data_IF_625653553701
#
_entry.id   IF_625653553701
#
_cell.length_a   1.000
_cell.length_b   1.000
_cell.length_c   1.000
_cell.angle_alpha   90.00
_cell.angle_beta   90.00
_cell.angle_gamma   90.00
#
_symmetry.space_group_name_H-M   'P 1'
#
loop_
_entity.id
_entity.type
_entity.pdbx_description
1 polymer ?
#
# COMPACT_ATOMS: atom_id res chain seq x y z
N UNK A 1 17.95 -28.03 -11.37
CA UNK A 1 17.29 -27.00 -10.14
C UNK A 1 17.73 -26.00 -9.56
N UNK A 2 17.36 -24.53 -10.20
CA UNK A 2 18.29 -23.71 -9.61
C UNK A 2 18.49 -23.38 -7.82
N UNK A 3 19.66 -23.35 -8.12
CA UNK A 3 19.99 -22.72 -6.25
C UNK A 3 19.08 -21.94 -5.75
N UNK A 4 18.26 -22.25 -4.94
CA UNK A 4 17.66 -21.10 -4.17
C UNK A 4 18.68 -19.56 -3.86
N UNK A 5 18.27 -18.70 -4.47
CA UNK A 5 18.39 -17.33 -4.07
C UNK A 5 19.19 -16.71 -2.73
N UNK A 6 20.52 -16.39 -2.69
CA UNK A 6 21.27 -15.91 -1.32
C UNK A 6 20.66 -15.25 -0.45
N UNK A 7 19.51 -14.01 -1.26
CA UNK A 7 18.99 -13.74 -0.44
C UNK A 7 17.62 -14.42 0.73
N UNK A 8 17.22 -14.72 -0.09
CA UNK A 8 16.30 -16.01 0.34
C UNK A 8 16.68 -16.93 1.68
N UNK A 9 18.04 -17.24 1.59
CA UNK A 9 18.29 -18.18 2.30
C UNK A 9 18.69 -17.32 3.65
N UNK A 10 19.55 -16.14 3.20
CA UNK A 10 20.04 -15.36 4.08
C UNK A 10 18.08 -15.39 5.11
N UNK A 11 17.18 -14.75 4.34
CA UNK A 11 16.64 -14.43 5.17
C UNK A 11 15.67 -15.61 5.85
N UNK A 12 15.31 -16.87 5.16
CA UNK A 12 14.90 -17.59 5.96
C UNK A 12 15.40 -17.98 7.35
N UNK A 13 17.24 -18.28 7.48
CA UNK A 13 18.23 -18.33 8.13
C UNK A 13 17.90 -17.10 9.59
N UNK A 14 17.76 -15.78 8.68
CA UNK A 14 17.71 -15.06 9.77
C UNK A 14 16.27 -15.28 10.40
N UNK A 15 14.82 -15.90 10.14
CA UNK A 15 13.91 -16.18 10.85
C UNK A 15 13.59 -16.88 11.67
N UNK A 16 14.17 -18.24 11.12
CA UNK A 16 15.12 -19.45 11.83
C UNK A 16 15.80 -19.39 13.09
N UNK A 17 16.67 -18.43 13.21
CA UNK A 17 17.17 -17.99 14.32
C UNK A 17 16.93 -17.48 15.34
N UNK A 18 15.99 -15.97 15.05
CA UNK A 18 14.97 -15.54 15.61
C UNK A 18 14.17 -16.35 15.95
N UNK A 19 13.26 -17.12 15.75
CA UNK A 19 12.31 -18.18 16.49
C UNK A 19 12.93 -19.20 17.60
N UNK A 20 14.44 -19.54 17.31
CA UNK A 20 15.14 -20.63 17.94
C UNK A 20 15.52 -20.03 19.40
N UNK A 21 16.42 -18.64 18.97
CA UNK A 21 17.24 -18.09 20.61
C UNK A 21 16.91 -16.68 20.11
N UNK A 22 16.02 -16.17 19.56
CA UNK A 22 15.38 -14.94 19.85
C UNK A 22 15.88 -13.80 19.26
N UNK A 23 15.46 -12.62 18.63
CA UNK A 23 16.08 -11.23 17.65
C UNK A 23 17.44 -11.17 18.54
N UNK A 24 17.71 -10.68 19.60
CA UNK A 24 18.67 -9.80 20.26
C UNK A 24 19.85 -10.95 20.32
N UNK A 25 19.83 -12.03 20.52
CA UNK A 25 21.08 -13.57 20.47
C UNK A 25 21.57 -13.97 19.31
N UNK A 26 20.90 -13.36 18.22
CA UNK A 26 21.15 -13.52 16.85
C UNK A 26 22.08 -12.46 16.41
N UNK A 27 23.68 -12.94 15.70
CA UNK A 27 24.39 -12.00 15.13
C UNK A 27 24.02 -12.29 13.33
N UNK A 28 24.92 -11.28 12.71
CA UNK A 28 24.74 -11.26 11.53
C UNK A 28 25.78 -12.53 11.03
N UNK A 29 27.10 -12.70 11.84
CA UNK A 29 27.58 -14.34 10.80
C UNK A 29 26.84 -15.69 11.32
N UNK A 30 26.37 -15.67 12.32
CA UNK A 30 25.33 -16.74 12.52
C UNK A 30 24.64 -16.90 11.25
N UNK A 31 23.53 -15.63 11.08
CA UNK A 31 22.33 -15.87 10.41
C UNK A 31 23.34 -16.32 8.54
N UNK A 32 24.62 -15.57 8.03
CA UNK A 32 25.73 -15.91 7.13
C UNK A 32 26.37 -17.21 6.90
N UNK A 33 26.38 -17.91 8.55
CA UNK A 33 27.35 -19.24 8.13
C UNK A 33 25.13 -20.37 8.32
N UNK A 34 24.62 -20.30 8.93
CA UNK A 34 23.06 -20.66 8.82
C UNK A 34 22.69 -20.80 7.24
N UNK A 35 22.76 -19.84 6.64
CA UNK A 35 22.44 -19.51 4.84
C UNK A 35 23.79 -19.80 4.25
N UNK A 36 24.77 -20.85 4.68
CA UNK A 36 26.05 -20.98 4.02
C UNK A 36 26.53 -19.97 3.25
N UNK A 37 26.57 -18.70 3.45
CA UNK A 37 27.40 -17.24 2.67
C UNK A 37 28.26 -16.99 3.74
N UNK A 38 29.13 -16.28 2.69
CA UNK A 38 29.92 -15.29 4.09
C UNK A 38 29.46 -13.79 4.39
N UNK A 39 30.14 -13.77 5.41
CA UNK A 39 29.48 -12.38 6.04
C UNK A 39 29.38 -11.47 4.50
N UNK A 40 30.55 -11.19 3.61
CA UNK A 40 30.36 -10.20 2.60
C UNK A 40 29.41 -10.19 1.53
N UNK A 41 28.91 -11.86 1.93
CA UNK A 41 27.40 -11.57 0.62
C UNK A 41 26.76 -11.27 1.65
N UNK A 42 26.56 -11.48 2.95
CA UNK A 42 25.10 -11.03 3.75
C UNK A 42 25.23 -9.36 3.39
N UNK A 43 26.09 -8.89 3.64
CA UNK A 43 26.13 -7.45 3.42
C UNK A 43 26.07 -6.79 1.81
N UNK A 44 26.15 -7.07 0.82
CA UNK A 44 25.76 -7.24 -0.45
C UNK A 44 24.21 -7.09 -0.73
N UNK A 45 23.54 -7.80 0.28
CA UNK A 45 22.17 -8.02 -0.07
C UNK A 45 21.75 -6.69 1.33
N UNK A 46 22.01 -7.27 2.47
CA UNK A 46 21.48 -6.44 3.65
C UNK A 46 22.70 -5.00 4.26
N UNK A 47 22.22 -3.88 4.66
CA UNK A 47 23.10 -3.57 5.17
C UNK A 47 23.16 -3.85 6.89
N UNK A 48 22.19 -4.67 7.77
CA UNK A 48 22.02 -4.75 9.38
C UNK A 48 21.55 -6.02 8.72
N UNK A 49 21.29 -6.50 10.32
CA UNK A 49 20.56 -7.57 10.55
C UNK A 49 18.99 -7.38 10.77
N UNK A 50 18.49 -5.90 10.88
CA UNK A 50 17.21 -5.30 10.38
C UNK A 50 16.66 -5.41 9.16
N UNK A 51 17.58 -4.60 8.38
CA UNK A 51 17.17 -5.08 7.11
C UNK A 51 16.79 -5.98 6.36
N UNK A 52 17.14 -7.21 6.58
CA UNK A 52 16.82 -8.98 6.35
C UNK A 52 15.51 -8.81 6.84
N UNK A 53 14.53 -8.00 7.73
CA UNK A 53 13.17 -7.83 7.54
C UNK A 53 12.54 -6.99 7.14
N UNK A 54 13.44 -6.04 6.84
CA UNK A 54 12.24 -4.96 6.05
C UNK A 54 13.27 -5.00 4.75
N UNK A 55 13.55 -5.77 3.93
CA UNK A 55 14.29 -5.68 3.04
C UNK A 55 14.15 -4.52 1.72
N UNK A 56 12.49 -4.56 1.13
CA UNK A 56 12.05 -4.21 0.07
C UNK A 56 11.51 -2.71 0.56
N UNK A 57 11.21 -1.80 1.23
CA UNK A 57 10.59 -1.09 2.14
C UNK A 57 10.85 0.63 1.31
N UNK A 58 11.91 0.74 0.96
CA UNK A 58 12.32 1.68 -0.03
C UNK A 58 11.87 1.90 -1.00
N UNK A 59 12.07 0.39 -1.72
CA UNK A 59 11.79 0.39 -2.98
C UNK A 59 10.40 0.36 -3.10
N UNK A 60 9.68 -0.35 -2.42
CA UNK A 60 8.14 -0.23 -2.30
C UNK A 60 7.46 1.20 -2.63
N UNK A 61 8.56 2.44 -1.70
CA UNK A 61 8.15 3.53 -1.46
C UNK A 61 8.22 4.32 -2.52
N UNK A 62 9.35 3.79 -3.33
CA UNK A 62 9.80 4.56 -4.97
C UNK A 62 8.28 3.91 -6.19
N UNK A 63 7.82 2.40 -5.74
CA UNK A 63 6.72 2.17 -6.60
C UNK A 63 5.43 2.88 -6.76
N UNK A 64 5.08 3.68 -5.39
CA UNK A 64 3.86 4.03 -4.49
C UNK A 64 4.23 5.69 -5.63
N UNK A 65 5.32 6.30 -5.49
CA UNK A 65 5.58 7.40 -5.92
C UNK A 65 5.50 7.63 -7.41
N UNK A 66 6.12 6.84 -7.97
CA UNK A 66 5.75 6.68 -9.38
C UNK A 66 4.47 5.93 -9.73
N UNK A 67 3.91 5.65 -9.12
CA UNK A 67 2.44 5.50 -9.59
C UNK A 67 1.30 6.57 -9.41
N UNK A 68 1.84 7.58 -8.47
CA UNK A 68 1.28 8.50 -7.86
C UNK A 68 1.70 9.92 -9.06
N UNK A 69 2.58 9.74 -9.57
CA UNK A 69 2.82 10.52 -10.37
C UNK A 69 2.43 10.19 -11.85
N UNK A 70 2.02 9.04 -12.37
CA UNK A 70 1.67 9.46 -13.57
C UNK A 70 0.18 9.58 -13.65
N UNK A 71 -0.41 10.44 -12.55
CA UNK A 71 -1.58 10.30 -12.20
C UNK A 71 -2.42 11.94 -12.95
N UNK A 72 -3.55 11.84 -13.61
CA UNK A 72 -3.94 13.13 -13.77
C UNK A 72 -4.86 13.99 -12.65
N UNK A 73 -4.98 14.95 -12.94
CA UNK A 73 -6.47 15.62 -11.62
C UNK A 73 -7.46 14.58 -11.79
N UNK A 74 -7.98 14.24 -12.81
CA UNK A 74 -9.15 13.45 -12.79
C UNK A 74 -8.75 12.29 -12.19
N UNK A 75 -7.64 11.24 -11.98
CA UNK A 75 -7.39 9.95 -11.84
C UNK A 75 -6.61 10.03 -10.79
N UNK A 76 -6.48 10.95 -9.58
CA UNK A 76 -5.87 11.04 -8.40
C UNK A 76 -6.50 10.48 -7.71
N UNK A 77 -7.41 9.98 -7.21
CA UNK A 77 -7.89 8.70 -6.64
C UNK A 77 -7.94 7.61 -6.66
N UNK A 78 -7.94 7.44 -8.18
CA UNK A 78 -7.79 6.12 -8.68
C UNK A 78 -6.33 5.83 -8.02
N UNK A 79 -5.45 6.51 -8.62
CA UNK A 79 -3.88 6.09 -8.18
C UNK A 79 -3.64 6.12 -7.15
N UNK A 80 -4.32 6.72 -5.92
CA UNK A 80 -4.34 6.89 -4.15
C UNK A 80 -5.19 5.06 -4.34
N UNK A 81 -6.08 4.79 -4.67
CA UNK A 81 -6.62 3.42 -4.81
C UNK A 81 -5.44 2.17 -5.24
N UNK A 82 -4.98 2.40 -6.62
CA UNK A 82 -3.87 1.58 -7.23
C UNK A 82 -2.93 1.64 -6.35
N UNK A 83 -2.07 2.62 -5.68
CA UNK A 83 -1.07 2.55 -4.45
C UNK A 83 -1.35 1.49 -3.81
N UNK A 84 -2.53 2.29 -2.55
CA UNK A 84 -2.80 0.86 -1.84
C UNK A 84 -2.55 -0.34 -1.75
N UNK A 85 -3.62 -0.98 -3.57
CA UNK A 85 -3.02 -2.26 -4.19
C UNK A 85 -1.56 -2.82 -3.84
N UNK A 86 -0.73 -1.91 -4.61
CA UNK A 86 0.44 -2.25 -4.25
C UNK A 86 1.15 -2.76 -3.65
N UNK A 87 1.12 -2.13 -2.47
CA UNK A 87 1.32 -2.12 -0.77
C UNK A 87 0.64 -3.93 -0.48
N UNK A 88 -0.68 -3.78 -0.64
CA UNK A 88 -1.16 -5.21 0.19
C UNK A 88 -0.32 -6.15 -1.34
N UNK A 89 -0.67 -6.41 -2.35
CA UNK A 89 0.23 -7.28 -2.97
C UNK A 89 1.52 -7.34 -2.62
N UNK A 90 2.57 -6.40 -2.35
CA UNK A 90 3.69 -6.92 -2.33
C UNK A 90 3.76 -8.09 -0.58
N UNK A 91 2.96 -7.45 0.55
CA UNK A 91 2.91 -8.51 1.04
C UNK A 91 2.09 -9.53 1.07
N UNK A 92 0.90 -9.63 0.13
CA UNK A 92 0.68 -10.95 -0.30
C UNK A 92 1.66 -11.94 -1.06
N UNK A 93 2.55 -11.27 -1.78
CA UNK A 93 3.32 -12.37 -2.62
C UNK A 93 4.60 -12.76 -1.84
N UNK A 94 5.23 -11.67 -0.20
CA UNK A 94 5.87 -12.03 0.54
C UNK A 94 5.11 -13.19 1.12
N UNK A 95 4.12 -13.80 1.46
CA UNK A 95 2.82 -14.38 1.83
C UNK A 95 3.42 -14.93 3.73
N UNK A 96 4.03 -16.11 3.71
CA UNK A 96 4.93 -16.16 5.10
C UNK A 96 6.11 -15.41 5.67
N UNK A 97 6.64 -15.32 4.45
CA UNK A 97 7.72 -14.04 5.12
C UNK A 97 6.76 -12.59 5.87
N UNK A 98 5.94 -12.09 5.15
CA UNK A 98 5.05 -10.84 5.91
C UNK A 98 4.71 -11.54 7.44
N UNK A 99 3.88 -12.49 7.23
CA UNK A 99 3.32 -13.29 8.36
C UNK A 99 4.78 -13.14 9.55
N UNK A 100 5.70 -14.28 9.46
CA UNK A 100 6.46 -13.83 9.81
C UNK A 100 6.90 -12.95 10.85
N UNK A 101 7.45 -11.34 9.70
CA UNK A 101 7.71 -10.36 9.98
C UNK A 101 6.45 -9.96 11.06
N UNK A 102 5.12 -9.57 11.09
CA UNK A 102 4.26 -9.80 11.67
C UNK A 102 4.11 -9.99 13.49
N UNK A 103 4.62 -11.16 13.06
CA UNK A 103 4.62 -12.47 14.85
C UNK A 103 5.88 -11.28 15.39
N UNK A 104 7.21 -11.43 15.02
CA UNK A 104 8.31 -11.07 14.97
C UNK A 104 8.46 -9.15 15.49
N UNK A 105 7.59 -8.39 14.80
CA UNK A 105 7.22 -6.74 15.16
C UNK A 105 6.41 -7.06 16.91
N UNK A 106 5.30 -8.30 16.54
CA UNK A 106 4.44 -8.24 18.20
C UNK A 106 5.12 -8.33 19.34
N UNK A 107 6.50 -9.24 19.04
CA UNK A 107 7.22 -8.80 20.25
C UNK A 107 8.63 -8.15 20.96
N UNK A 108 9.00 -7.76 19.54
CA UNK A 108 10.25 -6.64 19.53
C UNK A 108 9.84 -5.60 19.36
N UNK A 109 9.95 -4.63 20.51
CA UNK A 109 10.06 -3.35 20.46
C UNK A 109 10.43 -2.18 19.19
N UNK A 110 12.01 -2.69 19.29
CA UNK A 110 12.69 -1.92 18.43
C UNK A 110 12.20 -2.15 16.46
N UNK A 111 12.32 -3.18 16.48
CA UNK A 111 11.28 -3.85 15.18
C UNK A 111 9.83 -2.95 15.32
N UNK A 112 9.12 -2.74 15.91
CA UNK A 112 7.69 -2.73 16.23
C UNK A 112 8.13 -0.79 15.61
N UNK A 113 8.93 -0.09 16.41
CA UNK A 113 9.31 1.35 16.26
C UNK A 113 10.16 2.30 14.93
N UNK A 114 10.51 0.62 14.61
CA UNK A 114 10.65 0.70 12.47
C UNK A 114 9.46 0.55 11.86
N UNK A 115 8.40 -0.63 12.55
CA UNK A 115 7.34 -0.54 11.58
C UNK A 115 6.90 0.59 11.62
N UNK A 116 6.61 1.07 12.84
CA UNK A 116 5.82 2.89 12.82
C UNK A 116 6.53 3.62 11.97
N UNK A 117 8.02 3.66 12.03
CA UNK A 117 8.47 4.75 11.78
C UNK A 117 8.18 4.94 9.89
N UNK A 118 8.14 3.50 9.53
CA UNK A 118 7.83 2.92 8.02
C UNK A 118 6.67 3.35 7.46
N UNK A 119 5.46 3.15 8.58
CA UNK A 119 4.25 3.53 8.08
C UNK A 119 3.66 5.03 8.25
N UNK A 120 4.50 5.82 9.01
CA UNK A 120 4.90 7.20 9.27
C UNK A 120 4.84 7.56 7.44
N UNK A 121 6.31 7.34 7.17
CA UNK A 121 6.63 7.18 5.92
C UNK A 121 5.69 7.57 4.75
N UNK A 122 5.15 5.88 4.97
CA UNK A 122 4.12 6.07 3.78
C UNK A 122 2.57 6.43 3.80
N UNK A 123 2.62 7.45 4.67
CA UNK A 123 1.21 7.96 5.14
C UNK A 123 1.59 9.47 4.71
N UNK A 124 3.14 10.07 5.03
CA UNK A 124 2.96 11.41 4.39
C UNK A 124 3.46 11.34 3.00
N UNK A 125 3.73 10.31 2.43
CA UNK A 125 3.85 10.52 1.03
C UNK A 125 2.52 10.55 -0.23
N UNK A 126 1.79 10.07 1.06
CA UNK A 126 -0.07 10.22 0.41
C UNK A 126 -0.16 11.71 0.41
N UNK A 127 -0.08 12.04 1.76
CA UNK A 127 -0.61 13.33 2.35
C UNK A 127 -0.05 14.00 1.12
N UNK A 128 1.44 13.90 1.18
CA UNK A 128 1.98 14.99 0.18
C UNK A 128 1.32 14.97 -1.30
N UNK A 129 0.82 14.12 -2.24
CA UNK A 129 0.24 14.16 -2.61
C UNK A 129 -1.24 14.89 -2.91
N UNK A 130 -1.83 14.08 -2.23
CA UNK A 130 -3.47 14.88 -2.06
C UNK A 130 -3.26 16.27 -1.54
N UNK A 131 -2.32 16.72 -0.71
CA UNK A 131 -2.36 18.30 -0.92
C UNK A 131 -2.16 18.94 -1.94
N UNK A 132 -0.92 18.56 -3.04
CA UNK A 132 -0.52 19.01 -4.35
C UNK A 132 -1.98 18.74 -5.33
N UNK A 133 -2.51 17.63 -5.33
CA UNK A 133 -3.79 17.66 -5.81
C UNK A 133 -4.94 18.22 -5.82
N UNK A 134 -4.93 18.46 -4.25
CA UNK A 134 -6.15 19.87 -4.15
C UNK A 134 -5.44 21.33 -4.42
N UNK A 135 -4.66 21.70 -4.84
CA UNK A 135 -3.95 22.47 -5.54
C UNK A 135 -4.10 23.96 -4.54
N UNK A 136 -5.00 23.90 -3.45
CA UNK A 136 -5.28 25.22 -2.54
C UNK A 136 -4.47 24.73 -0.82
N UNK A 137 -3.80 25.75 -1.13
CA UNK A 137 -2.75 25.88 -0.01
C UNK A 137 -3.29 26.83 1.48
N UNK A 138 -5.08 26.78 1.61
CA UNK A 138 -5.71 26.83 3.01
C UNK A 138 -5.42 25.93 4.05
N UNK A 139 -5.36 26.60 5.41
CA UNK A 139 -5.24 25.08 6.34
C UNK A 139 -6.97 24.36 6.47
N UNK A 140 -7.38 24.49 5.79
CA UNK A 140 -8.73 23.53 5.41
C UNK A 140 -8.13 22.55 5.12
N UNK A 141 -7.28 23.00 3.67
CA UNK A 141 -7.07 21.77 2.53
C UNK A 141 -5.78 20.72 2.91
N UNK A 142 -5.00 21.69 3.69
CA UNK A 142 -4.13 20.93 4.68
C UNK A 142 -5.03 19.60 5.56
N UNK A 143 -5.94 20.44 6.30
CA UNK A 143 -6.16 19.56 7.40
C UNK A 143 -7.02 18.55 6.50
N UNK A 144 -7.78 18.38 5.62
CA UNK A 144 -8.47 17.75 4.40
C UNK A 144 -7.33 16.23 3.93
N UNK A 145 -6.54 16.82 3.65
CA UNK A 145 -5.18 16.09 2.78
C UNK A 145 -4.70 15.11 4.04
N UNK A 146 -4.46 15.68 5.76
CA UNK A 146 -4.04 14.44 6.08
C UNK A 146 -5.10 13.94 7.18
N UNK A 147 -6.33 14.44 6.97
CA UNK A 147 -7.16 13.40 6.93
C UNK A 147 -8.10 12.22 6.33
N UNK A 148 -7.73 12.50 4.72
CA UNK A 148 -7.78 11.54 4.03
C UNK A 148 -6.91 10.21 4.10
N UNK A 149 -5.29 11.20 3.89
CA UNK A 149 -4.09 10.33 4.26
C UNK A 149 -4.13 9.21 5.04
N UNK A 150 -4.67 9.74 6.29
CA UNK A 150 -4.87 8.97 7.23
C UNK A 150 -5.97 8.05 7.44
N UNK A 151 -6.95 8.27 6.65
CA UNK A 151 -8.01 7.04 6.15
C UNK A 151 -7.37 6.07 5.53
N UNK A 152 -6.57 6.77 4.10
CA UNK A 152 -6.29 5.87 3.42
C UNK A 152 -5.58 4.39 4.17
N UNK A 153 -4.30 5.12 4.76
CA UNK A 153 -3.88 3.99 5.42
C UNK A 153 -4.36 3.32 6.98
N UNK A 154 -5.32 4.07 7.18
CA UNK A 154 -5.95 3.02 8.26
C UNK A 154 -6.99 1.93 7.59
N UNK A 155 -7.62 2.38 6.50
CA UNK A 155 -8.63 1.21 5.69
C UNK A 155 -7.09 -0.22 5.14
N UNK A 156 -5.77 0.86 4.54
CA UNK A 156 -5.10 -0.65 4.25
C UNK A 156 -4.61 -1.67 5.49
N UNK A 157 -3.98 -1.23 6.55
CA UNK A 157 -3.82 -1.48 7.98
C UNK A 157 -4.90 -2.40 8.31
N UNK A 158 -6.48 -2.07 8.52
CA UNK A 158 -7.51 -3.13 8.81
C UNK A 158 -7.19 -4.19 7.92
N UNK A 159 -7.04 -4.19 6.42
CA UNK A 159 -7.29 -5.18 5.62
C UNK A 159 -5.80 -6.22 5.60
N UNK A 160 -5.04 -5.31 5.97
CA UNK A 160 -3.57 -6.14 5.93
C UNK A 160 -3.27 -7.05 7.49
N UNK A 161 -3.89 -6.67 8.19
CA UNK A 161 -3.62 -7.24 9.42
C UNK A 161 -4.70 -7.79 10.11
N UNK A 162 -5.47 -8.03 8.85
CA UNK A 162 -6.76 -9.22 9.05
C UNK A 162 -6.32 -10.05 8.65
N UNK A 163 -5.60 -10.10 7.25
CA UNK A 163 -5.11 -11.18 6.38
C UNK A 163 -3.57 -11.99 6.84
N UNK A 164 -2.96 -11.22 7.93
CA UNK A 164 -1.47 -11.55 8.61
C UNK A 164 -1.86 -12.10 9.48
N UNK A 165 -3.18 -12.32 10.21
CA UNK A 165 -3.91 -12.95 11.39
C UNK A 165 -4.98 -14.49 10.59
N UNK A 166 -4.61 -14.45 9.01
CA UNK A 166 -5.23 -15.43 8.54
C UNK A 166 -7.07 -15.20 8.91
N UNK A 167 -7.58 -14.30 9.04
CA UNK A 167 -9.01 -13.88 9.18
C UNK A 167 -9.60 -12.87 7.91
N UNK A 168 -8.80 -12.91 6.88
CA UNK A 168 -9.03 -12.47 5.44
C UNK A 168 -8.91 -13.49 4.48
N UNK A 169 -9.42 -14.34 3.86
CA UNK A 169 -9.50 -15.07 2.29
C UNK A 169 -9.63 -14.15 1.24
N UNK A 170 -10.27 -12.85 1.10
CA UNK A 170 -9.93 -11.95 -0.05
C UNK A 170 -9.63 -11.31 0.12
N UNK A 171 -8.38 -10.42 0.61
CA UNK A 171 -7.79 -9.00 1.16
C UNK A 171 -8.07 -7.88 -0.12
N UNK A 172 -7.96 -8.40 -1.45
CA UNK A 172 -7.97 -7.61 -2.49
C UNK A 172 -9.00 -7.13 -2.87
N UNK A 173 -10.47 -8.09 -2.56
CA UNK A 173 -11.88 -7.12 -2.38
C UNK A 173 -12.11 -6.30 -1.47
N UNK A 174 -11.84 -7.16 -0.26
CA UNK A 174 -11.51 -6.28 1.18
C UNK A 174 -11.05 -4.63 1.29
N UNK A 175 -10.05 -4.43 0.60
CA UNK A 175 -9.11 -3.38 0.56
C UNK A 175 -10.22 -2.06 -0.79
N UNK A 176 -10.78 -3.21 -1.44
CA UNK A 176 -11.22 -2.31 -2.47
C UNK A 176 -12.82 -1.60 -1.76
N UNK A 177 -13.17 -2.43 -1.28
CA UNK A 177 -14.42 -1.61 -0.43
C UNK A 177 -14.06 -0.75 0.64
N UNK A 178 -13.26 -1.30 1.64
CA UNK A 178 -12.32 -0.51 2.41
C UNK A 178 -12.39 1.46 1.45
N UNK A 179 -11.75 0.84 0.54
CA UNK A 179 -11.21 2.47 -0.24
C UNK A 179 -12.16 2.88 -0.32
N UNK A 180 -13.57 2.07 -1.17
CA UNK A 180 -14.12 3.24 -1.67
C UNK A 180 -15.09 3.54 -0.71
N UNK A 181 -15.11 2.95 0.53
CA UNK A 181 -15.70 4.08 2.00
C UNK A 181 -14.49 5.27 2.22
N UNK A 182 -13.70 5.08 2.58
CA UNK A 182 -12.74 6.36 2.59
C UNK A 182 -12.87 7.47 1.31
N UNK A 183 -13.42 6.64 0.11
CA UNK A 183 -13.60 7.79 -0.58
C UNK A 183 -15.25 8.67 -0.58
N UNK A 184 -15.90 7.84 -0.23
CA UNK A 184 -17.21 8.36 -0.03
C UNK A 184 -17.35 9.17 1.13
N UNK A 185 -15.93 9.48 2.04
CA UNK A 185 -15.81 10.26 2.84
C UNK A 185 -15.31 11.50 2.23
N UNK A 186 -14.90 11.76 0.93
CA UNK A 186 -14.00 13.07 1.02
C UNK A 186 -14.65 12.81 -0.58
N UNK A 187 -15.52 13.34 -0.62
CA UNK A 187 -16.28 13.52 -2.21
C UNK A 187 -14.87 14.51 -2.59
N UNK A 188 -14.62 14.55 -4.16
CA UNK A 188 -13.43 15.18 -4.72
C UNK A 188 -13.92 16.36 -4.72
N UNK A 189 -12.81 17.78 -4.40
CA UNK A 189 -13.49 19.14 -4.30
C UNK A 189 -13.99 19.13 -5.77
N UNK A 190 -15.15 19.38 -5.71
CA UNK A 190 -16.34 19.77 -6.56
C UNK A 190 -15.27 20.52 -7.80
N UNK A 191 -15.60 20.27 -8.84
CA UNK A 191 -14.71 20.64 -10.33
C UNK A 191 -15.82 21.98 -10.03
N UNK A 192 -15.31 23.16 -9.69
CA UNK A 192 -15.59 24.38 -9.01
C UNK A 192 -16.51 24.56 -10.34
N UNK A 193 -17.90 24.39 -10.33
CA UNK A 193 -18.74 24.26 -11.26
C UNK A 193 -18.56 25.10 -12.50
N UNK A 194 -17.82 24.07 -13.69
CA UNK A 194 -17.45 24.83 -15.10
C UNK A 194 -18.80 24.72 -15.94
N UNK A 195 -19.31 25.81 -15.62
CA UNK A 195 -20.56 25.99 -16.68
C UNK A 195 -20.44 26.16 -17.88
N UNK A 196 -18.91 25.35 -18.49
CA UNK A 196 -18.88 25.04 -19.91
C UNK A 196 -18.74 23.66 -20.00
N UNK A 197 -19.30 23.49 -21.47
CA UNK A 197 -19.67 22.38 -22.15
C UNK A 197 -18.34 21.24 -22.27
N UNK A 198 -18.50 20.38 -21.28
CA UNK A 198 -17.14 19.56 -20.60
C UNK A 198 -17.44 18.36 -20.40
N UNK A 199 -17.06 17.35 -20.63
CA UNK A 199 -16.85 16.10 -20.67
C UNK A 199 -17.19 15.32 -18.76
N UNK A 200 -18.41 14.72 -18.38
CA UNK A 200 -18.44 14.36 -17.18
C UNK A 200 -18.64 13.24 -16.83
N UNK A 201 -17.78 12.49 -16.35
CA UNK A 201 -17.50 11.06 -16.13
C UNK A 201 -18.34 10.74 -14.86
N UNK A 202 -18.71 9.53 -15.08
CA UNK A 202 -19.83 8.86 -13.75
C UNK A 202 -19.18 7.74 -13.67
N UNK A 203 -18.94 6.95 -12.75
CA UNK A 203 -18.56 5.65 -12.36
C UNK A 203 -19.91 4.75 -11.59
N UNK A 204 -20.26 3.66 -11.73
CA UNK A 204 -21.29 3.01 -11.40
C UNK A 204 -20.71 1.62 -11.33
N UNK A 205 -21.06 1.14 -10.17
CA UNK A 205 -20.58 -0.86 -10.29
C UNK A 205 -21.89 -1.60 -10.24
N UNK A 206 -22.25 -2.29 -11.63
CA UNK A 206 -23.35 -2.83 -11.91
C UNK A 206 -22.78 -4.67 -12.38
N UNK A 207 -24.06 -5.58 -11.77
CA UNK A 207 -24.23 -6.51 -12.27
C UNK A 207 -24.23 -7.09 -13.70
N UNK A 208 -25.23 -5.94 -14.64
CA UNK A 208 -25.13 -6.45 -15.90
C UNK A 208 -23.93 -6.14 -16.74
N UNK A 209 -24.23 -6.85 -18.10
CA UNK A 209 -23.25 -6.44 -18.97
C UNK A 209 -23.11 -4.88 -19.74
N UNK A 210 -21.88 -5.08 -20.02
CA UNK A 210 -21.67 -3.35 -20.41
C UNK A 210 -22.29 -2.90 -21.70
N UNK A 211 -22.71 -4.00 -22.41
CA UNK A 211 -23.36 -4.01 -23.87
C UNK A 211 -24.84 -3.67 -23.87
N UNK A 212 -25.62 -4.21 -22.77
CA UNK A 212 -26.57 -4.44 -21.95
C UNK A 212 -27.41 -3.12 -21.48
N UNK A 213 -26.17 -2.05 -20.55
CA UNK A 213 -26.66 -1.29 -19.90
C UNK A 213 -26.01 0.41 -20.81
N UNK A 214 -24.85 0.48 -21.78
CA UNK A 214 -24.66 1.37 -22.46
C UNK A 214 -25.94 1.98 -23.33
N UNK A 215 -27.38 1.32 -23.64
CA UNK A 215 -28.29 2.21 -24.43
C UNK A 215 -29.20 2.98 -23.72
N UNK A 216 -29.03 2.19 -22.23
CA UNK A 216 -29.86 3.15 -21.66
C UNK A 216 -29.52 4.33 -20.57
N UNK A 217 -27.91 4.22 -20.51
CA UNK A 217 -27.10 5.41 -20.24
C UNK A 217 -26.97 6.42 -21.10
N UNK A 218 -26.81 6.19 -22.20
CA UNK A 218 -27.32 7.26 -23.59
C UNK A 218 -28.37 8.19 -23.67
N UNK A 219 -29.36 7.22 -23.64
CA UNK A 219 -31.08 8.00 -23.52
C UNK A 219 -30.83 8.81 -22.17
N UNK A 220 -30.42 8.25 -21.06
CA UNK A 220 -30.07 9.46 -20.02
C UNK A 220 -29.21 10.82 -19.87
N UNK A 221 -28.38 10.05 -20.76
CA UNK A 221 -27.17 12.00 -21.08
C UNK A 221 -27.86 12.64 -22.40
N UNK A 222 -28.27 11.73 -23.23
CA UNK A 222 -29.07 12.73 -24.12
C UNK A 222 -30.17 13.37 -24.01
N UNK A 223 -31.10 12.91 -22.67
CA UNK A 223 -32.42 13.39 -22.25
C UNK A 223 -32.46 14.32 -21.44
N UNK A 224 -31.18 14.73 -20.48
CA UNK A 224 -31.03 15.61 -19.69
C UNK A 224 -30.86 16.90 -20.25
N UNK A 225 -29.82 17.18 -21.53
CA UNK A 225 -29.92 18.59 -22.11
C UNK A 225 -30.79 19.57 -22.50
N UNK A 226 -31.94 18.99 -21.56
CA UNK A 226 -33.18 20.54 -22.35
C UNK A 226 -33.91 20.30 -20.61
N UNK A 227 -33.03 20.93 -19.77
CA UNK A 227 -34.11 22.06 -18.74
C UNK A 227 -32.76 23.37 -17.90
#
# INVERSE_FOLDING_TARGET
>A
MSKTPARIRLADAAFALFDERGYEQTTVDDIAERAGVGRTTFFRHYRSKEAVIFPDHDRLLELIRDRLATSSNSTALVAVSDAVRLVLLHYLEEGDLARRRYALTSKVAALRDREIASGARYQRLFREFIAEWMGDPTQSASLRAELMSASVVAAHNHVLRRWLRGESSDPVTEVDEAMSEVLALFPAPSAQQSTGDGTTVVAFRTGQDLDALLPSLRRLVEGGSGR
#
